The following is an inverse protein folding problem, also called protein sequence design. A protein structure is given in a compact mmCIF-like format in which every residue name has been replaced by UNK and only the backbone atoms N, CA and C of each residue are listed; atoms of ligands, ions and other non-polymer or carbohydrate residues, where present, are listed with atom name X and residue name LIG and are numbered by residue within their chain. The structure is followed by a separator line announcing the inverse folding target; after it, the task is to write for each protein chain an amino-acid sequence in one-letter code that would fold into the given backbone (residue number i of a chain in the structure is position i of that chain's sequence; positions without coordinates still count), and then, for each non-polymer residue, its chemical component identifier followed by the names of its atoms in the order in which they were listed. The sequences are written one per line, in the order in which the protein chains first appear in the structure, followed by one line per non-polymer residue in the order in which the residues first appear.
data_IF_186312293464
#
_entry.id   IF_186312293464
#
_cell.length_a   1.000
_cell.length_b   1.000
_cell.length_c   1.000
_cell.angle_alpha   90.00
_cell.angle_beta   90.00
_cell.angle_gamma   90.00
#
_symmetry.space_group_name_H-M   'P 1'
#
loop_
_entity.id
_entity.type
_entity.pdbx_description
1 polymer ?
#
# COMPACT_ATOMS: atom_id res chain seq x y z
N UNK A 1 -0.09 5.84 34.50
CA UNK A 1 0.66 4.90 33.39
C UNK A 1 0.01 5.93 31.96
N UNK A 2 -1.08 5.82 31.69
CA UNK A 2 -1.80 6.60 30.73
C UNK A 2 -1.58 7.92 30.53
N UNK A 3 -1.94 9.02 31.79
CA UNK A 3 -1.36 10.30 31.48
C UNK A 3 0.04 10.72 31.47
N UNK A 4 1.15 9.58 31.86
CA UNK A 4 2.45 9.96 31.13
C UNK A 4 2.59 10.04 30.13
N UNK A 5 1.96 8.63 29.19
CA UNK A 5 1.83 8.85 27.87
C UNK A 5 1.39 9.87 27.02
N UNK A 6 0.04 10.20 27.80
CA UNK A 6 -0.68 11.44 27.15
C UNK A 6 0.63 12.58 27.20
N UNK A 7 0.68 12.63 28.02
CA UNK A 7 1.49 13.94 28.12
C UNK A 7 2.87 14.36 27.48
N UNK A 8 3.36 12.49 27.42
CA UNK A 8 4.59 12.65 26.24
C UNK A 8 3.94 12.72 24.94
N UNK A 9 2.75 12.31 24.53
CA UNK A 9 2.39 12.56 22.78
C UNK A 9 2.11 14.03 22.71
N UNK A 10 1.37 14.44 23.87
CA UNK A 10 1.06 16.36 23.88
C UNK A 10 2.25 17.49 23.99
N UNK A 11 3.35 17.08 24.01
CA UNK A 11 4.63 18.15 24.96
C UNK A 11 4.64 18.87 23.41
N UNK A 12 4.28 20.26 24.04
CA UNK A 12 4.36 21.13 22.70
C UNK A 12 5.81 20.92 22.42
N UNK A 13 5.80 21.16 20.97
CA UNK A 13 7.33 21.48 20.28
C UNK A 13 7.37 22.82 19.93
N UNK A 14 8.05 23.85 20.70
CA UNK A 14 7.89 25.47 20.02
C UNK A 14 8.73 25.81 18.82
N UNK A 15 8.84 24.25 18.01
CA UNK A 15 8.82 24.34 16.59
C UNK A 15 7.90 25.20 15.27
N UNK A 16 8.12 26.16 15.06
CA UNK A 16 7.12 26.57 14.14
C UNK A 16 6.93 25.99 12.82
N UNK A 17 7.60 24.86 12.59
CA UNK A 17 7.63 24.02 11.37
C UNK A 17 6.67 22.80 11.26
N UNK A 18 6.78 22.45 12.41
CA UNK A 18 5.46 21.27 12.88
C UNK A 18 4.39 21.56 12.92
N UNK A 19 3.38 20.66 11.83
CA UNK A 19 2.09 20.81 11.55
C UNK A 19 0.99 20.18 12.80
N UNK A 20 -0.01 20.61 13.36
CA UNK A 20 -0.98 20.71 14.84
C UNK A 20 -1.16 18.92 14.51
N UNK A 21 -0.53 18.10 15.40
CA UNK A 21 -1.61 16.64 15.73
C UNK A 21 -2.44 17.04 16.29
N UNK A 22 -3.82 16.68 15.97
CA UNK A 22 -4.83 16.35 17.46
C UNK A 22 -4.67 14.87 17.25
N UNK A 23 -4.64 14.43 18.63
CA UNK A 23 -4.56 12.79 19.75
C UNK A 23 -5.72 12.84 20.17
N UNK A 24 -6.06 11.43 20.01
CA UNK A 24 -8.01 10.92 20.84
C UNK A 24 -7.28 9.90 21.46
N UNK A 25 -7.45 9.53 23.11
CA UNK A 25 -6.78 8.45 23.67
C UNK A 25 -8.08 8.01 24.34
N UNK A 26 -8.02 6.68 23.79
CA UNK A 26 -9.10 5.67 24.02
C UNK A 26 -8.52 4.86 25.04
N UNK A 27 -9.13 4.44 26.10
CA UNK A 27 -8.70 3.26 27.50
C UNK A 27 -9.70 1.82 26.94
N UNK A 28 -9.35 1.24 27.01
CA UNK A 28 -10.05 0.06 27.04
C UNK A 28 -9.57 -0.36 28.36
N UNK A 29 -11.05 -1.40 28.70
CA UNK A 29 -10.82 -2.05 30.27
C UNK A 29 -10.06 -3.45 29.53
N UNK A 30 -9.06 -3.25 31.07
CA UNK A 30 -8.33 -4.72 30.73
C UNK A 30 -9.56 -5.73 31.42
N UNK A 31 -9.47 -6.66 30.58
CA UNK A 31 -9.98 -8.34 30.60
C UNK A 31 -9.25 -9.34 30.45
N UNK A 32 -9.42 -10.10 31.65
CA UNK A 32 -8.62 -11.41 30.98
C UNK A 32 -9.59 -12.67 30.35
N UNK A 33 -10.33 -12.76 30.38
CA UNK A 33 -10.86 -13.85 29.65
C UNK A 33 -10.88 -13.46 28.11
N UNK A 34 -10.58 -13.97 27.30
CA UNK A 34 -10.19 -13.62 25.94
C UNK A 34 -11.69 -12.95 25.38
N UNK A 35 -12.60 -13.43 25.51
CA UNK A 35 -14.10 -13.37 24.61
C UNK A 35 -14.58 -12.04 25.19
N UNK A 36 -14.47 -11.84 26.59
CA UNK A 36 -15.00 -10.69 27.26
C UNK A 36 -13.72 -9.85 25.82
N UNK A 37 -12.61 -9.41 26.37
CA UNK A 37 -11.76 -8.82 25.86
C UNK A 37 -11.76 -8.70 24.58
N UNK A 38 -11.96 -9.36 23.22
CA UNK A 38 -12.63 -9.19 22.08
C UNK A 38 -13.52 -8.25 22.26
N UNK A 39 -14.69 -8.65 22.96
CA UNK A 39 -16.54 -8.39 22.87
C UNK A 39 -15.93 -6.84 23.25
N UNK A 40 -14.98 -6.02 24.23
CA UNK A 40 -14.69 -5.03 24.65
C UNK A 40 -13.67 -4.29 24.06
N UNK A 41 -13.01 -4.76 22.84
CA UNK A 41 -12.24 -4.51 21.56
C UNK A 41 -13.25 -4.06 20.39
N UNK A 42 -13.96 -4.92 20.63
CA UNK A 42 -15.11 -5.01 19.11
C UNK A 42 -15.79 -3.42 19.54
N UNK A 43 -16.47 -3.19 21.00
CA UNK A 43 -17.25 -1.94 21.39
C UNK A 43 -16.85 -1.02 21.31
N UNK A 44 -15.08 -0.57 21.83
CA UNK A 44 -14.48 0.79 21.43
C UNK A 44 -14.23 1.06 19.83
N UNK A 45 -13.56 -0.13 19.48
CA UNK A 45 -13.07 0.25 17.84
C UNK A 45 -14.10 0.43 16.92
N UNK A 46 -15.86 0.08 17.34
CA UNK A 46 -16.64 0.38 16.21
C UNK A 46 -17.70 1.37 16.48
N UNK A 47 -16.88 1.92 17.63
CA UNK A 47 -17.47 3.57 18.22
C UNK A 47 -16.41 4.38 17.90
N UNK A 48 -14.93 4.23 17.39
CA UNK A 48 -14.44 5.25 16.49
C UNK A 48 -15.20 5.98 15.79
N UNK A 49 -14.76 7.28 15.58
CA UNK A 49 -15.05 8.07 13.92
C UNK A 49 -13.98 8.49 13.43
N UNK A 50 -13.56 7.11 12.56
CA UNK A 50 -12.50 6.77 11.76
C UNK A 50 -12.58 8.09 10.19
N UNK A 51 -13.74 8.52 10.11
CA UNK A 51 -14.01 9.41 8.99
C UNK A 51 -13.44 11.15 9.20
N UNK A 52 -13.54 10.80 10.65
CA UNK A 52 -13.36 12.34 11.12
C UNK A 52 -11.55 12.49 11.66
N UNK A 53 -11.61 11.42 12.74
CA UNK A 53 -10.06 11.67 13.20
C UNK A 53 -8.89 11.02 12.39
N UNK A 54 -9.17 10.24 11.35
CA UNK A 54 -8.23 9.31 10.24
C UNK A 54 -8.30 7.56 10.57
N UNK A 55 -7.22 7.46 9.76
CA UNK A 55 -6.98 6.09 9.38
C UNK A 55 -5.53 5.31 9.57
N UNK A 56 -4.78 6.55 10.96
CA UNK A 56 -3.64 6.77 11.83
C UNK A 56 -3.81 6.25 13.48
N UNK A 57 -3.34 5.21 13.76
CA UNK A 57 -3.62 4.44 14.80
C UNK A 57 -2.64 4.12 15.53
N UNK A 58 -2.39 4.39 16.60
CA UNK A 58 -1.08 3.89 17.92
C UNK A 58 -1.75 3.06 18.87
N UNK A 59 -1.64 1.81 18.71
CA UNK A 59 -1.72 0.64 19.94
C UNK A 59 -0.87 0.33 20.62
N UNK A 60 -1.02 0.53 22.05
CA UNK A 60 -0.48 0.13 22.68
C UNK A 60 -0.44 -1.11 24.03
N UNK A 61 -0.06 -2.32 23.71
CA UNK A 61 -0.76 -3.18 24.12
C UNK A 61 0.21 -4.03 24.32
N UNK A 62 -0.11 -5.71 25.47
CA UNK A 62 0.60 -6.68 25.70
C UNK A 62 0.82 -7.59 24.19
N UNK A 63 1.72 -7.88 23.95
CA UNK A 63 1.63 -9.37 23.25
C UNK A 63 0.13 -10.32 22.78
N UNK A 64 0.20 -10.72 24.29
CA UNK A 64 -1.86 -11.60 24.08
C UNK A 64 -2.72 -10.43 23.88
N UNK A 65 -2.69 -9.50 23.85
CA UNK A 65 -3.70 -8.57 23.62
C UNK A 65 -3.73 -7.85 22.13
N UNK A 66 -2.49 -7.92 21.83
CA UNK A 66 -2.10 -7.59 19.66
C UNK A 66 -3.08 -8.52 19.23
N UNK A 67 -2.73 -10.15 19.41
CA UNK A 67 -3.24 -10.50 18.23
C UNK A 67 -4.84 -10.36 17.91
N UNK A 68 -5.68 -9.98 19.21
CA UNK A 68 -6.84 -10.08 19.58
C UNK A 68 -7.21 -9.05 19.18
N UNK A 69 -6.78 -7.56 18.95
CA UNK A 69 -6.70 -6.19 18.46
C UNK A 69 -6.39 -6.28 17.00
N UNK A 70 -5.43 -6.91 16.28
CA UNK A 70 -5.18 -7.06 14.61
C UNK A 70 -6.38 -7.77 14.66
N UNK A 71 -7.11 -8.91 14.79
CA UNK A 71 -8.09 -9.75 14.09
C UNK A 71 -9.46 -8.60 14.44
N UNK A 72 -9.61 -7.78 15.70
CA UNK A 72 -10.87 -7.44 15.84
C UNK A 72 -10.97 -6.06 15.06
N UNK A 73 -9.62 -5.51 14.91
CA UNK A 73 -9.33 -4.42 13.57
C UNK A 73 -9.78 -4.83 12.10
N UNK A 74 -9.67 -6.25 12.07
CA UNK A 74 -10.36 -6.41 10.58
C UNK A 74 -11.25 -6.85 10.59
N UNK A 75 -11.98 -7.49 11.32
CA UNK A 75 -13.57 -7.98 11.57
C UNK A 75 -14.46 -6.55 11.47
N UNK A 76 -14.24 -5.31 12.00
CA UNK A 76 -14.18 -3.89 11.35
C UNK A 76 -13.66 -2.99 10.28
N UNK A 77 -12.93 -3.77 9.18
CA UNK A 77 -12.56 -3.41 8.24
C UNK A 77 -11.75 -1.93 8.21
N UNK A 78 -11.19 -1.92 9.71
CA UNK A 78 -10.04 -0.69 10.07
C UNK A 78 -8.62 -1.32 9.61
N UNK A 79 -7.93 -2.40 8.59
CA UNK A 79 -7.18 -2.70 8.58
C UNK A 79 -7.01 -2.94 6.72
N UNK A 80 -6.86 -1.83 6.44
CA UNK A 80 -6.77 -1.38 4.80
C UNK A 80 -5.48 -0.96 4.36
N UNK A 81 -5.38 -0.52 3.18
CA UNK A 81 -4.08 -0.64 2.59
C UNK A 81 -3.47 1.28 2.66
N UNK A 82 -4.66 1.98 3.47
CA UNK A 82 -4.45 3.15 3.58
C UNK A 82 -4.56 3.62 5.10
N UNK A 83 -4.65 3.04 5.80
CA UNK A 83 -4.53 2.93 7.29
C UNK A 83 -3.62 2.21 8.13
N UNK A 84 -2.60 2.89 8.53
CA UNK A 84 -1.24 2.61 9.03
C UNK A 84 -1.82 2.46 10.59
N UNK A 85 -0.95 1.19 11.08
CA UNK A 85 -1.32 0.57 12.86
C UNK A 85 -0.03 0.83 13.34
N UNK A 86 0.40 1.70 14.67
CA UNK A 86 2.02 0.59 14.97
C UNK A 86 1.28 0.53 16.28
N UNK A 87 1.76 -0.59 16.58
CA UNK A 87 1.89 -1.53 17.89
C UNK A 87 3.11 -1.24 19.04
N UNK A 88 3.08 -0.40 19.70
CA UNK A 88 3.85 -0.90 20.87
C UNK A 88 3.39 -1.37 22.36
N UNK A 89 4.52 -2.49 22.27
CA UNK A 89 4.62 -3.65 22.71
C UNK A 89 5.32 -3.70 23.94
N UNK A 90 4.88 -3.82 25.46
CA UNK A 90 5.48 -3.33 26.31
C UNK A 90 6.00 -4.29 27.10
N UNK A 91 5.35 -5.77 26.67
CA UNK A 91 5.81 -7.27 27.68
C UNK A 91 6.99 -7.75 27.20
N UNK A 92 7.55 -7.36 26.16
CA UNK A 92 8.60 -8.15 25.45
C UNK A 92 9.89 -8.03 26.38
N UNK A 93 10.94 -9.31 25.93
CA UNK A 93 12.10 -8.99 26.15
C UNK A 93 13.17 -9.85 25.46
N UNK A 94 14.38 -10.02 25.27
CA UNK A 94 15.18 -10.39 24.28
C UNK A 94 15.11 -11.59 24.16
N UNK A 95 14.88 -12.47 25.15
CA UNK A 95 14.12 -13.80 25.38
C UNK A 95 12.77 -14.32 25.00
N UNK A 96 11.72 -13.43 24.84
CA UNK A 96 10.29 -13.39 24.43
C UNK A 96 9.97 -12.88 23.19
N UNK A 97 10.75 -11.87 22.95
CA UNK A 97 11.08 -10.45 21.90
C UNK A 97 10.69 -11.46 20.60
N UNK A 98 10.55 -12.92 20.11
CA UNK A 98 10.18 -13.37 18.75
C UNK A 98 9.06 -12.85 18.11
N UNK A 99 8.77 -11.32 17.76
CA UNK A 99 7.80 -11.33 17.37
C UNK A 99 7.15 -12.32 16.27
N UNK A 100 7.66 -12.35 15.35
CA UNK A 100 7.62 -13.50 14.05
C UNK A 100 6.76 -14.59 14.81
N UNK A 101 7.21 -15.53 16.01
CA UNK A 101 6.49 -16.42 16.16
C UNK A 101 4.78 -15.70 16.44
N UNK A 102 4.52 -14.55 16.68
CA UNK A 102 3.72 -14.12 17.67
C UNK A 102 2.25 -13.69 16.47
N UNK A 103 3.14 -13.07 15.61
CA UNK A 103 2.22 -12.50 14.33
C UNK A 103 2.33 -13.60 13.59
N UNK A 104 0.79 -14.80 13.77
CA UNK A 104 0.37 -15.75 13.00
C UNK A 104 -0.26 -15.52 11.71
N UNK A 105 -0.83 -14.40 11.41
CA UNK A 105 -1.69 -13.97 9.96
C UNK A 105 -1.49 -12.39 9.88
N UNK A 106 -0.87 -11.65 8.85
CA UNK A 106 -0.85 -10.72 8.05
C UNK A 106 -1.35 -11.01 6.90
N UNK A 107 -2.44 -9.84 6.30
CA UNK A 107 -2.62 -9.94 5.04
C UNK A 107 -2.28 -9.10 4.14
N UNK A 108 -1.88 -9.62 3.17
CA UNK A 108 -1.96 -8.96 1.60
C UNK A 108 -2.53 -7.21 1.90
N UNK A 109 -1.71 -5.96 1.67
CA UNK A 109 -2.26 -4.59 1.66
C UNK A 109 -2.08 -4.32 3.36
N UNK A 110 -2.05 -4.59 4.20
CA UNK A 110 -2.16 -4.23 5.74
C UNK A 110 -0.78 -3.92 5.95
N UNK A 111 -0.96 -2.33 6.65
CA UNK A 111 0.19 -1.92 6.68
C UNK A 111 0.26 -1.34 8.20
N UNK A 112 1.27 -2.15 8.78
CA UNK A 112 1.53 -2.63 10.26
C UNK A 112 3.12 -2.29 10.41
N UNK A 113 3.29 -1.80 11.46
CA UNK A 113 4.26 -1.54 12.33
C UNK A 113 4.32 -2.19 13.58
N UNK A 114 5.61 -2.51 14.57
CA UNK A 114 5.67 -2.82 15.76
C UNK A 114 7.11 -2.29 16.30
N UNK A 115 6.71 -1.56 17.70
CA UNK A 115 8.01 -1.43 18.25
C UNK A 115 8.11 -2.15 19.52
N UNK A 116 8.78 -3.13 20.22
CA UNK A 116 8.81 -3.71 20.85
C UNK A 116 9.67 -3.90 21.92
N UNK A 117 10.21 -3.96 23.10
CA UNK A 117 10.91 -4.30 24.13
C UNK A 117 12.29 -5.48 23.90
N UNK A 118 13.46 -5.20 23.38
CA UNK A 118 14.45 -6.19 23.70
C UNK A 118 15.41 -6.17 24.14
N UNK A 119 15.57 -5.84 25.38
CA UNK A 119 16.44 -5.56 26.35
C UNK A 119 16.67 -6.89 26.73
N UNK A 120 18.34 -6.80 27.03
CA UNK A 120 19.03 -8.12 27.36
C UNK A 120 19.31 -7.96 28.81
N UNK A 121 19.27 -9.16 29.24
CA UNK A 121 19.59 -9.53 30.87
C UNK A 121 21.18 -9.98 30.87
N UNK A 122 21.86 -9.41 30.32
CA UNK A 122 23.09 -9.59 30.81
C UNK A 122 23.69 -9.50 31.97
N UNK A 123 24.57 -10.33 33.22
CA UNK A 123 25.22 -10.11 34.28
C UNK A 123 25.62 -8.73 34.24
N UNK A 124 26.38 -8.08 33.34
CA UNK A 124 26.75 -6.78 33.07
C UNK A 124 25.67 -5.76 32.85
N UNK A 125 24.52 -5.91 32.82
CA UNK A 125 23.20 -5.31 32.61
C UNK A 125 22.26 -5.31 33.40
N UNK A 126 22.83 -5.47 35.17
CA UNK A 126 21.86 -5.27 36.35
C UNK A 126 21.00 -4.50 36.32
N UNK A 127 19.70 -4.54 36.40
CA UNK A 127 18.72 -3.25 36.75
C UNK A 127 18.53 -2.61 35.76
N UNK A 128 18.98 -2.63 33.97
CA UNK A 128 18.66 -1.84 33.01
C UNK A 128 18.49 -0.66 32.65
N UNK A 129 17.20 0.29 32.49
CA UNK A 129 17.04 1.44 32.57
C UNK A 129 17.65 2.63 33.98
N UNK A 130 17.64 1.90 35.13
CA UNK A 130 17.49 2.22 36.41
C UNK A 130 20.06 1.86 36.26
N UNK A 131 20.11 1.58 35.97
CA UNK A 131 21.19 1.01 35.88
C UNK A 131 22.12 2.91 35.15
N UNK A 132 21.38 2.84 33.76
CA UNK A 132 21.64 4.08 32.80
C UNK A 132 20.91 5.41 33.83
N UNK A 133 20.22 5.54 34.28
CA UNK A 133 19.33 6.51 35.35
C UNK A 133 20.93 6.74 36.40
N UNK A 134 21.41 5.83 36.92
CA UNK A 134 22.69 6.06 37.89
C UNK A 134 24.15 6.59 37.33
N UNK A 135 24.39 6.12 35.66
CA UNK A 135 25.52 6.96 35.36
C UNK A 135 25.05 7.90 33.97
N UNK A 136 23.99 8.50 34.26
CA UNK A 136 23.57 9.79 33.61
C UNK A 136 23.41 10.59 35.04
N UNK A 137 23.39 10.58 36.40
CA UNK A 137 23.43 11.15 37.48
C UNK A 137 24.80 11.40 37.63
N UNK A 138 25.66 10.21 37.39
CA UNK A 138 27.24 10.46 37.70
C UNK A 138 27.87 11.52 36.62
N UNK A 139 27.32 11.13 35.26
CA UNK A 139 27.33 12.23 34.18
C UNK A 139 27.60 13.34 34.93
N UNK A 140 26.02 13.63 35.27
CA UNK A 140 25.96 15.40 35.57
C UNK A 140 26.56 15.36 36.79
N UNK A 141 27.21 14.63 38.00
CA UNK A 141 27.57 15.34 38.60
C UNK A 141 29.05 15.70 38.10
N UNK A 142 29.60 14.79 37.29
CA UNK A 142 31.00 14.85 37.13
C UNK A 142 30.95 16.04 35.89
N UNK A 143 29.94 16.10 34.87
CA UNK A 143 30.08 17.00 34.52
C UNK A 143 29.74 18.80 35.16
N UNK A 144 29.27 18.96 36.34
CA UNK A 144 28.66 20.09 37.02
C UNK A 144 30.37 20.51 37.95
N UNK A 145 31.09 19.22 38.25
CA UNK A 145 32.08 19.51 38.96
C UNK A 145 33.40 19.84 38.17
N UNK A 146 33.16 19.58 37.55
CA UNK A 146 34.02 20.50 35.86
C UNK A 146 33.88 21.61 35.70
N UNK A 147 32.46 21.79 35.58
CA UNK A 147 32.46 23.13 35.32
C UNK A 147 32.27 24.13 36.09
N UNK A 148 32.00 23.66 37.51
CA UNK A 148 32.83 24.80 38.29
C UNK A 148 34.01 24.60 38.86
N UNK A 149 35.11 23.67 38.72
CA UNK A 149 36.58 23.92 38.64
C UNK A 149 36.63 24.94 37.76
N UNK A 150 36.24 25.09 36.23
CA UNK A 150 36.81 25.50 35.49
C UNK A 150 36.41 27.11 35.24
N UNK A 151 34.87 27.09 36.31
CA UNK A 151 34.37 28.70 36.27
C UNK A 151 35.67 29.60 37.53
N UNK A 152 35.51 28.49 38.69
CA UNK A 152 36.71 28.84 39.69
C UNK A 152 37.98 29.26 39.19
N UNK A 153 38.56 28.27 38.41
CA UNK A 153 39.81 28.51 37.92
C UNK A 153 40.02 29.93 36.61
N UNK A 154 39.14 30.08 36.17
CA UNK A 154 38.92 31.47 35.37
C UNK A 154 38.88 32.44 35.71
N UNK A 155 38.27 32.39 37.31
CA UNK A 155 37.56 33.93 37.91
C UNK A 155 38.60 33.70 39.04
N UNK A 156 39.91 32.98 39.08
CA UNK A 156 40.89 33.26 39.88
C UNK A 156 42.23 34.06 39.26
N UNK A 157 42.23 33.72 37.78
CA UNK A 157 42.71 34.52 36.95
C UNK A 157 42.76 35.81 36.44
N UNK A 158 41.39 36.23 36.63
CA UNK A 158 40.63 36.91 35.82
C UNK A 158 40.26 38.21 36.88
N UNK A 159 40.37 39.59 36.22
CA UNK A 159 39.83 40.72 37.38
C UNK A 159 38.43 40.68 37.25
N UNK A 160 37.64 40.83 38.67
CA UNK A 160 36.17 41.35 38.82
C UNK A 160 35.05 42.10 37.71
N UNK A 161 35.92 43.11 37.05
CA UNK A 161 35.50 43.70 35.89
C UNK A 161 35.46 42.98 34.24
N UNK A 162 36.68 41.96 34.66
CA UNK A 162 36.64 41.14 33.26
C UNK A 162 35.73 39.49 33.34
N UNK A 163 35.65 39.58 34.62
CA UNK A 163 35.02 38.01 34.51
C UNK A 163 33.14 38.36 34.51
N UNK A 164 32.87 39.74 35.04
CA UNK A 164 31.72 39.94 34.78
C UNK A 164 31.34 40.05 33.13
N UNK A 165 32.04 40.61 32.29
CA UNK A 165 32.26 40.01 30.85
C UNK A 165 32.70 38.97 30.24
N UNK A 166 33.19 38.14 30.52
CA UNK A 166 33.55 36.75 30.46
C UNK A 166 32.68 35.69 30.89
N UNK A 167 31.81 36.27 32.17
CA UNK A 167 30.85 34.88 32.30
C UNK A 167 29.84 34.32 31.60
N UNK A 168 29.96 32.74 31.81
CA UNK A 168 28.94 32.00 30.90
C UNK A 168 27.56 32.38 31.39
N UNK A 169 26.94 32.35 30.08
CA UNK A 169 25.42 32.50 29.96
C UNK A 169 24.39 31.68 30.32
N UNK A 170 23.41 31.22 30.80
CA UNK A 170 22.51 30.24 31.01
C UNK A 170 22.75 29.14 29.94
N UNK A 171 22.47 29.89 29.36
CA UNK A 171 22.76 29.06 27.71
C UNK A 171 24.18 27.97 27.24
N UNK A 172 25.23 29.01 27.28
CA UNK A 172 26.35 28.27 27.40
C UNK A 172 26.49 27.25 28.59
N UNK A 173 25.97 27.81 29.66
CA UNK A 173 26.15 27.06 31.02
C UNK A 173 26.00 25.00 30.69
N UNK A 174 24.24 25.70 30.37
CA UNK A 174 23.84 24.48 29.79
C UNK A 174 24.38 23.47 28.70
N UNK A 175 24.73 24.26 27.59
CA UNK A 175 25.24 24.01 26.69
C UNK A 175 26.96 22.80 26.74
N UNK A 176 27.46 23.60 27.79
CA UNK A 176 28.53 22.97 28.60
C UNK A 176 28.75 21.55 29.43
N UNK A 177 27.90 22.00 30.47
CA UNK A 177 27.20 20.47 31.14
C UNK A 177 26.50 19.62 30.10
N UNK A 178 26.04 20.02 29.00
CA UNK A 178 25.48 18.37 28.38
C UNK A 178 26.52 18.05 27.41
N UNK A 179 27.89 19.01 26.79
CA UNK A 179 28.56 18.08 26.03
C UNK A 179 30.05 17.32 27.09
N UNK A 180 29.73 17.66 28.52
CA UNK A 180 30.63 17.01 29.31
C UNK A 180 29.70 15.68 29.61
N UNK A 181 28.87 15.96 30.28
CA UNK A 181 27.67 14.72 29.72
C UNK A 181 27.77 13.60 28.85
N UNK A 182 27.87 14.54 27.48
CA UNK A 182 27.93 13.51 26.12
C UNK A 182 29.22 12.66 26.19
N UNK A 183 30.54 13.48 26.68
CA UNK A 183 31.54 12.83 26.69
C UNK A 183 31.83 12.11 27.10
N UNK A 184 31.68 11.77 29.08
CA UNK A 184 31.46 11.51 30.00
C UNK A 184 30.65 10.09 29.61
N UNK A 185 29.14 9.65 29.31
CA UNK A 185 28.57 8.66 29.11
C UNK A 185 29.30 7.91 27.56
N UNK A 186 29.80 8.62 26.70
CA UNK A 186 30.73 8.03 25.53
C UNK A 186 31.86 6.98 25.95
N UNK A 187 32.29 8.22 26.82
CA UNK A 187 33.48 7.01 27.37
C UNK A 187 33.26 5.78 28.68
N UNK A 188 32.87 6.12 29.43
CA UNK A 188 32.60 5.23 30.21
C UNK A 188 30.89 4.08 30.24
N UNK A 189 29.76 5.09 29.61
CA UNK A 189 29.09 4.24 29.80
C UNK A 189 28.54 2.36 29.51
N UNK A 190 28.23 1.53 30.21
CA UNK A 190 28.09 0.13 30.13
C UNK A 190 26.64 -0.33 29.93
N UNK A 191 25.44 0.46 30.61
CA UNK A 191 24.38 0.36 30.60
C UNK A 191 23.67 0.75 29.72
N UNK A 192 24.27 2.22 28.75
CA UNK A 192 23.81 2.19 27.76
C UNK A 192 23.23 1.35 26.65
N UNK A 193 23.59 0.07 26.71
CA UNK A 193 22.99 -0.83 25.44
C UNK A 193 22.41 -2.27 26.08
N UNK A 194 21.63 -1.91 27.40
CA UNK A 194 21.07 -3.06 27.72
C UNK A 194 19.69 -2.63 27.88
N UNK A 195 19.36 -1.49 27.65
CA UNK A 195 17.93 -1.32 27.14
C UNK A 195 17.71 -0.78 26.02
N UNK A 196 16.80 -1.19 25.06
CA UNK A 196 17.19 -1.59 23.55
C UNK A 196 15.50 -1.58 23.09
N UNK A 197 14.92 -1.05 22.12
CA UNK A 197 13.76 -0.89 21.83
C UNK A 197 13.77 -1.36 20.12
N UNK A 198 13.15 -2.28 19.74
CA UNK A 198 13.44 -2.17 17.92
C UNK A 198 12.02 -2.15 17.86
N UNK A 199 12.18 -2.03 16.38
CA UNK A 199 11.10 -0.77 15.66
C UNK A 199 11.08 -2.15 14.27
N UNK A 200 10.46 -2.74 13.96
CA UNK A 200 9.81 -3.35 12.76
C UNK A 200 8.78 -3.18 11.95
N UNK A 201 9.22 -3.40 10.83
CA UNK A 201 7.48 -3.07 9.89
C UNK A 201 7.37 -4.16 8.67
N UNK A 202 6.34 -4.45 8.62
CA UNK A 202 5.62 -5.43 7.89
C UNK A 202 5.37 -4.95 6.57
N UNK A 203 6.40 -5.79 6.04
CA UNK A 203 6.48 -5.83 4.21
C UNK A 203 5.30 -7.04 3.87
N UNK A 204 4.21 -6.80 3.81
CA UNK A 204 2.60 -7.62 3.52
C UNK A 204 2.90 -7.35 1.93
N UNK A 205 2.95 -6.25 0.80
CA UNK A 205 2.80 -6.57 -0.38
C UNK A 205 3.56 -7.10 -1.49
N UNK A 206 3.28 -8.06 -2.19
CA UNK A 206 3.79 -8.60 -3.48
C UNK A 206 4.34 -10.17 -2.70
N UNK A 207 3.75 -10.51 -1.26
CA UNK A 207 4.19 -11.34 -0.60
C UNK A 207 3.50 -13.35 -1.12
N UNK A 208 2.18 -12.99 -1.39
CA UNK A 208 1.38 -13.62 -1.65
C UNK A 208 1.95 -14.10 -2.83
N UNK A 209 2.28 -13.67 -3.88
CA UNK A 209 2.38 -13.92 -5.17
C UNK A 209 4.10 -14.39 -5.38
N UNK A 210 4.95 -14.81 -4.23
CA UNK A 210 6.21 -15.07 -4.02
C UNK A 210 6.22 -16.54 -4.72
N UNK A 211 5.47 -17.57 -4.31
CA UNK A 211 5.28 -18.91 -5.46
C UNK A 211 4.84 -19.36 -6.27
N UNK A 212 4.15 -18.07 -7.05
CA UNK A 212 3.29 -18.06 -8.42
C UNK A 212 4.51 -17.90 -9.98
N UNK A 213 5.85 -18.46 -9.14
CA UNK A 213 7.06 -18.38 -10.61
C UNK A 213 7.20 -18.61 -12.02
N UNK A 214 6.46 -20.11 -11.37
CA UNK A 214 5.98 -20.82 -12.82
C UNK A 214 4.48 -21.40 -12.82
N UNK A 215 4.39 -21.03 -14.25
CA UNK A 215 3.02 -21.03 -14.69
C UNK A 215 2.35 -22.60 -14.45
N UNK A 216 3.35 -23.76 -14.15
CA UNK A 216 3.41 -25.14 -13.31
C UNK A 216 2.94 -25.19 -11.88
N UNK A 217 3.43 -24.31 -11.05
CA UNK A 217 3.22 -24.57 -9.80
C UNK A 217 1.75 -23.66 -9.23
N UNK A 218 0.80 -23.37 -10.26
CA UNK A 218 -0.36 -22.98 -9.96
C UNK A 218 -1.49 -23.77 -10.07
N UNK A 219 -0.93 -25.50 -10.27
CA UNK A 219 -1.42 -26.33 -10.64
C UNK A 219 -1.87 -27.68 -9.41
N UNK A 220 -0.79 -26.81 -8.65
CA UNK A 220 -0.81 -28.08 -7.09
C UNK A 220 -1.11 -27.02 -5.83
N UNK A 221 -1.63 -25.76 -6.28
CA UNK A 221 -2.16 -24.84 -4.74
C UNK A 221 -3.50 -25.53 -4.45
N UNK A 222 -3.55 -26.83 -3.75
CA UNK A 222 -4.71 -27.04 -2.83
C UNK A 222 -4.91 -25.77 -1.57
N UNK A 223 -4.57 -24.53 -1.74
CA UNK A 223 -4.98 -23.27 -1.02
C UNK A 223 -6.54 -23.21 -0.64
N UNK A 224 -6.70 -23.54 0.21
CA UNK A 224 -7.80 -23.00 1.05
C UNK A 224 -7.08 -21.90 1.36
N UNK A 225 -8.20 -20.62 0.07
CA UNK A 225 -7.91 -19.52 0.21
C UNK A 225 -7.84 -18.77 1.88
N UNK A 226 -7.22 -18.71 2.58
CA UNK A 226 -6.94 -17.83 4.25
C UNK A 226 -5.85 -17.01 3.45
N UNK A 227 -6.22 -15.65 2.69
CA UNK A 227 -5.89 -14.51 2.43
C UNK A 227 -4.20 -14.42 3.24
N UNK A 228 -3.85 -14.89 3.75
CA UNK A 228 -2.33 -14.82 4.84
C UNK A 228 -1.70 -14.99 4.21
N UNK A 229 -0.52 -14.04 4.61
CA UNK A 229 0.76 -14.57 4.10
C UNK A 229 1.39 -15.63 4.73
N UNK A 230 1.70 -16.49 4.21
CA UNK A 230 2.61 -17.98 4.74
C UNK A 230 3.82 -17.77 4.97
N UNK A 231 4.27 -16.52 4.68
CA UNK A 231 6.10 -16.13 5.25
C UNK A 231 5.90 -15.18 5.72
N UNK A 232 5.93 -14.95 6.38
CA UNK A 232 6.03 -13.46 6.89
C UNK A 232 7.50 -13.24 7.40
N UNK A 233 7.92 -11.63 6.97
CA UNK A 233 9.29 -11.40 6.87
C UNK A 233 9.04 -9.87 7.45
N UNK A 234 9.39 -9.47 8.52
CA UNK A 234 9.57 -8.29 9.21
C UNK A 234 10.84 -7.70 9.19
N UNK A 235 10.74 -6.83 8.45
CA UNK A 235 11.96 -5.68 8.27
C UNK A 235 12.42 -4.79 9.57
N UNK A 236 13.55 -4.86 9.60
CA UNK A 236 14.41 -3.94 10.48
C UNK A 236 14.17 -2.77 10.57
N UNK A 237 13.97 -1.94 10.65
CA UNK A 237 13.61 -0.13 10.66
C UNK A 237 14.00 0.43 11.58
N UNK A 238 14.62 0.21 12.64
CA UNK A 238 14.99 1.17 13.44
C UNK A 238 15.11 0.67 14.97
N UNK A 239 15.88 1.30 15.81
CA UNK A 239 15.92 1.12 17.31
C UNK A 239 16.05 2.30 18.12
N UNK A 240 15.79 2.58 19.19
CA UNK A 240 15.88 3.41 20.64
C UNK A 240 16.82 2.39 21.63
N UNK A 241 17.60 3.22 21.58
CA UNK A 241 18.51 3.50 23.35
C UNK A 241 18.61 4.79 23.65
N UNK A 242 18.96 4.35 25.03
CA UNK A 242 18.85 5.71 26.11
C UNK A 242 20.30 6.24 25.76
N UNK A 243 21.19 6.12 24.55
CA UNK A 243 22.22 6.67 24.57
C UNK A 243 22.48 7.55 23.44
N UNK A 244 21.74 6.87 22.14
CA UNK A 244 21.35 7.20 21.02
C UNK A 244 20.55 7.72 20.52
N UNK A 245 19.17 8.01 21.62
CA UNK A 245 18.12 8.41 21.31
C UNK A 245 17.42 7.32 19.91
N UNK A 246 16.41 7.81 19.17
CA UNK A 246 15.37 7.04 18.35
C UNK A 246 16.69 6.94 16.90
N UNK A 247 16.65 5.81 16.37
CA UNK A 247 17.81 5.82 14.84
C UNK A 247 16.98 5.01 14.10
N UNK A 248 16.92 5.56 12.67
CA UNK A 248 16.03 4.45 11.96
C UNK A 248 16.68 4.69 11.08
N UNK A 249 16.58 3.37 10.41
CA UNK A 249 17.85 2.85 9.18
C UNK A 249 16.16 2.88 8.14
N UNK A 250 15.06 2.69 8.10
CA UNK A 250 14.27 2.91 6.89
C UNK A 250 12.88 3.50 7.56
N UNK A 251 11.86 3.56 7.02
CA UNK A 251 10.87 4.13 7.07
C UNK A 251 9.61 3.21 7.86
N UNK A 252 9.36 3.52 9.00
CA UNK A 252 8.20 2.70 9.67
C UNK A 252 6.78 2.26 9.27
N UNK A 253 6.08 2.77 7.50
CA UNK A 253 5.80 2.26 6.94
C UNK A 253 5.79 2.30 5.44
N UNK A 254 7.09 1.37 5.33
CA UNK A 254 7.81 1.69 3.62
C UNK A 254 6.86 1.14 2.57
N UNK A 255 5.32 1.05 2.73
CA UNK A 255 4.63 0.77 1.53
C UNK A 255 4.41 2.17 0.79
N UNK A 256 4.06 3.11 2.12
CA UNK A 256 3.35 4.45 1.69
C UNK A 256 4.91 5.24 1.04
N UNK A 257 5.86 5.55 1.52
CA UNK A 257 6.85 5.93 1.16
C UNK A 257 7.68 5.63 -0.14
N UNK A 258 8.14 3.89 0.06
CA UNK A 258 8.91 3.84 -1.05
C UNK A 258 8.21 2.75 -1.56
N UNK A 259 6.53 2.64 -1.87
CA UNK A 259 5.54 1.86 -2.72
C UNK A 259 6.05 0.51 -2.63
N UNK A 260 5.90 -0.24 -3.54
CA UNK A 260 6.24 -1.90 -4.11
C UNK A 260 7.61 -2.69 -3.43
N UNK A 261 8.38 -0.95 -3.21
CA UNK A 261 10.05 -1.67 -2.89
C UNK A 261 10.63 -2.32 -4.20
N UNK A 262 10.49 -2.52 -5.81
CA UNK A 262 10.81 -3.28 -6.68
C UNK A 262 10.12 -4.47 -6.72
N UNK A 263 9.13 -4.97 -6.01
CA UNK A 263 9.01 -6.09 -6.40
C UNK A 263 8.33 -6.66 -7.45
N UNK A 264 8.05 -8.19 -7.60
CA UNK A 264 7.83 -8.43 -9.02
C UNK A 264 6.01 -8.89 -8.68
N UNK A 265 5.50 -7.85 -9.72
CA UNK A 265 3.89 -8.11 -9.61
C UNK A 265 3.76 -8.98 -10.82
N UNK A 266 2.92 -10.56 -10.54
CA UNK A 266 1.92 -10.76 -11.71
C UNK A 266 1.18 -10.37 -12.37
N UNK A 267 0.83 -9.98 -13.60
CA UNK A 267 -0.18 -9.11 -14.20
C UNK A 267 -0.60 -10.45 -15.19
N UNK A 268 -1.86 -10.60 -15.35
CA UNK A 268 -2.59 -11.53 -16.27
C UNK A 268 -2.98 -10.98 -17.27
N UNK A 269 -3.26 -10.82 -18.73
CA UNK A 269 -3.61 -10.51 -19.82
C UNK A 269 -3.81 -11.53 -20.85
N UNK A 270 -4.89 -11.25 -21.59
CA UNK A 270 -4.85 -11.77 -23.20
C UNK A 270 -4.79 -10.63 -24.32
N UNK A 271 -4.36 -11.57 -25.63
CA UNK A 271 -4.48 -10.07 -26.44
C UNK A 271 -5.43 -9.70 -27.41
N UNK A 272 -5.81 -8.11 -27.21
CA UNK A 272 -7.05 -7.38 -27.41
C UNK A 272 -6.57 -6.42 -28.23
N UNK A 273 -5.75 -6.23 -29.57
CA UNK A 273 -5.63 -4.66 -29.93
C UNK A 273 -7.13 -3.44 -30.05
N UNK A 274 -6.48 -2.55 -30.02
CA UNK A 274 -5.06 -1.79 -29.50
C UNK A 274 -4.58 -1.81 -28.35
N UNK A 275 -5.85 -2.41 -27.03
CA UNK A 275 -5.41 -2.22 -25.93
C UNK A 275 -4.55 -2.97 -25.38
N UNK A 276 -4.00 -4.78 -25.71
CA UNK A 276 -3.13 -5.23 -25.24
C UNK A 276 -2.87 -6.08 -26.42
N UNK A 277 -1.40 -5.49 -27.14
CA UNK A 277 -0.95 -6.11 -28.52
C UNK A 277 0.62 -7.00 -27.62
N UNK A 278 0.25 -8.29 -28.25
CA UNK A 278 1.37 -9.44 -27.80
C UNK A 278 2.07 -9.74 -28.93
N UNK A 279 2.97 -9.43 -29.01
CA UNK A 279 4.01 -10.49 -30.18
C UNK A 279 4.56 -11.48 -29.43
N UNK A 280 4.39 -12.69 -30.17
CA UNK A 280 4.85 -14.38 -29.71
C UNK A 280 5.69 -14.67 -31.13
N UNK A 281 6.63 -14.95 -30.45
CA UNK A 281 7.74 -15.81 -31.42
C UNK A 281 7.26 -17.38 -31.96
N UNK A 282 8.07 -17.64 -33.46
CA UNK A 282 7.77 -18.75 -34.01
C UNK A 282 7.77 -19.91 -33.01
N UNK A 283 8.22 -19.85 -31.72
CA UNK A 283 7.72 -20.87 -31.18
C UNK A 283 6.77 -20.25 -29.70
N UNK A 284 5.96 -19.58 -30.49
CA UNK A 284 4.77 -19.19 -29.14
C UNK A 284 5.13 -18.56 -27.85
N UNK A 285 6.23 -18.04 -27.75
CA UNK A 285 6.80 -17.41 -26.35
C UNK A 285 6.74 -16.08 -26.80
N UNK A 286 5.98 -15.14 -25.41
CA UNK A 286 5.66 -13.58 -25.86
C UNK A 286 6.99 -12.96 -25.62
N UNK A 287 7.91 -12.22 -26.81
CA UNK A 287 8.90 -11.96 -26.95
C UNK A 287 8.63 -9.99 -26.65
N UNK A 288 7.27 -9.40 -26.88
CA UNK A 288 7.08 -8.09 -26.61
C UNK A 288 5.43 -7.76 -26.38
N UNK A 289 4.91 -7.18 -25.23
CA UNK A 289 4.01 -6.43 -24.86
C UNK A 289 4.14 -5.52 -24.61
N UNK A 290 2.87 -4.66 -25.81
CA UNK A 290 2.63 -3.10 -26.22
C UNK A 290 0.98 -2.77 -25.75
N UNK A 291 1.05 -1.62 -26.03
CA UNK A 291 -0.38 -1.25 -26.07
C UNK A 291 -0.68 -0.30 -25.04
N UNK A 292 -2.02 0.63 -24.92
CA UNK A 292 -2.56 1.47 -24.20
C UNK A 292 -2.38 1.11 -22.97
N UNK A 293 -2.76 -0.20 -22.21
CA UNK A 293 -2.85 -0.80 -21.13
C UNK A 293 -1.17 -1.08 -20.62
N UNK A 294 -0.54 -1.26 -21.79
CA UNK A 294 0.39 -1.84 -20.92
C UNK A 294 1.58 -0.68 -21.00
N UNK A 295 1.27 0.25 -21.43
CA UNK A 295 1.52 2.00 -21.46
C UNK A 295 1.42 2.51 -20.00
N UNK A 296 0.26 2.32 -19.65
CA UNK A 296 -0.18 2.52 -18.22
C UNK A 296 0.26 1.68 -17.02
N UNK A 297 0.41 0.90 -17.41
CA UNK A 297 1.25 -0.07 -15.94
C UNK A 297 2.59 0.28 -16.34
N UNK A 298 3.03 0.55 -17.33
CA UNK A 298 4.31 0.69 -16.76
C UNK A 298 4.89 1.58 -16.37
N UNK A 299 3.61 3.16 -16.59
CA UNK A 299 3.87 4.17 -15.83
C UNK A 299 3.89 4.32 -14.09
N UNK A 300 3.03 3.65 -14.18
CA UNK A 300 2.41 3.13 -12.61
C UNK A 300 3.42 2.18 -11.89
N UNK A 301 3.86 1.52 -12.74
CA UNK A 301 5.42 0.03 -11.84
C UNK A 301 6.46 1.44 -12.00
N UNK A 302 6.51 2.48 -12.56
CA UNK A 302 7.65 3.68 -12.31
C UNK A 302 7.19 4.79 -10.92
N UNK A 303 5.78 4.89 -11.09
CA UNK A 303 5.70 5.77 -9.92
C UNK A 303 5.27 5.02 -8.95
N UNK A 304 4.94 3.83 -8.65
CA UNK A 304 4.70 3.04 -7.46
C UNK A 304 6.35 1.83 -7.35
N UNK A 305 7.25 2.10 -8.35
CA UNK A 305 8.07 0.99 -8.01
C UNK A 305 7.96 0.08 -7.62
N UNK A 306 7.61 -1.04 -8.78
CA UNK A 306 7.48 -2.34 -8.93
C UNK A 306 8.07 -3.00 -10.39
N UNK A 307 8.44 -4.16 -10.63
CA UNK A 307 8.48 -4.53 -11.71
C UNK A 307 7.42 -5.48 -11.93
N UNK A 308 6.95 -6.19 -13.49
CA UNK A 308 6.00 -6.80 -13.79
C UNK A 308 6.36 -7.80 -14.57
N UNK A 309 5.50 -9.17 -14.23
CA UNK A 309 5.72 -10.22 -14.84
C UNK A 309 3.82 -10.38 -15.42
N UNK A 310 4.13 -10.13 -16.77
CA UNK A 310 3.38 -11.22 -17.50
C UNK A 310 2.84 -12.62 -17.55
N UNK A 311 1.66 -12.70 -17.37
CA UNK A 311 0.81 -14.00 -17.27
C UNK A 311 0.01 -13.86 -18.45
N UNK A 312 -0.22 -14.78 -19.23
CA UNK A 312 -1.14 -15.08 -20.32
C UNK A 312 -2.36 -16.48 -20.26
N UNK A 313 -3.50 -15.45 -19.81
CA UNK A 313 -4.50 -16.26 -19.83
C UNK A 313 -5.37 -17.48 -20.50
N UNK A 314 -4.10 -17.48 -21.91
CA UNK A 314 -4.54 -19.06 -22.86
C UNK A 314 -3.23 -20.15 -21.77
N UNK A 315 -2.43 -19.71 -21.39
CA UNK A 315 -1.37 -20.77 -20.37
C UNK A 315 -2.69 -21.47 -19.56
N UNK A 316 -3.49 -21.08 -18.76
CA UNK A 316 -4.44 -21.53 -17.55
C UNK A 316 -5.73 -22.03 -18.09
N UNK A 317 -5.91 -22.52 -19.67
CA UNK A 317 -6.46 -22.79 -20.29
C UNK A 317 -6.42 -23.89 -20.22
N UNK A 318 -5.45 -24.58 -20.02
CA UNK A 318 -5.01 -26.40 -20.24
C UNK A 318 -5.77 -26.76 -19.26
N UNK A 319 -6.05 -26.20 -18.17
CA UNK A 319 -6.36 -26.65 -16.43
C UNK A 319 -8.31 -26.13 -16.23
N UNK A 320 -8.32 -25.31 -17.15
CA UNK A 320 -9.96 -24.94 -16.55
C UNK A 320 -10.75 -25.55 -17.64
N UNK A 321 -10.44 -26.58 -18.49
CA UNK A 321 -11.38 -27.22 -19.83
C UNK A 321 -12.05 -28.52 -19.32
N UNK A 322 -12.36 -28.16 -18.38
CA UNK A 322 -13.77 -29.48 -17.84
C UNK A 322 -14.53 -29.14 -18.37
N UNK A 323 -15.13 -27.55 -18.65
CA UNK A 323 -16.49 -27.32 -19.43
C UNK A 323 -16.40 -27.10 -20.97
N UNK A 324 -17.28 -27.80 -21.63
CA UNK A 324 -17.89 -27.68 -22.94
C UNK A 324 -18.53 -26.95 -23.12
N UNK A 325 -18.10 -25.16 -23.14
CA UNK A 325 -18.76 -24.10 -23.81
C UNK A 325 -18.14 -24.14 -25.21
N UNK A 326 -18.49 -23.55 -26.28
CA UNK A 326 -18.49 -23.25 -27.47
C UNK A 326 -17.98 -21.54 -27.67
N UNK A 327 -16.99 -21.62 -27.93
CA UNK A 327 -16.41 -20.81 -29.27
C UNK A 327 -16.81 -19.43 -29.31
N UNK A 328 -16.19 -18.55 -28.54
CA UNK A 328 -16.05 -17.13 -28.85
C UNK A 328 -14.58 -16.96 -28.16
N UNK A 329 -13.73 -16.29 -29.00
CA UNK A 329 -12.10 -16.83 -28.39
C UNK A 329 -11.90 -15.59 -27.45
N UNK A 330 -12.00 -14.51 -27.59
CA UNK A 330 -12.14 -13.46 -26.83
C UNK A 330 -13.30 -12.92 -25.63
N UNK A 331 -14.18 -13.99 -25.75
CA UNK A 331 -14.90 -13.59 -24.46
C UNK A 331 -14.86 -14.98 -23.18
N UNK A 332 -13.95 -16.07 -23.64
CA UNK A 332 -13.54 -17.16 -22.49
C UNK A 332 -12.11 -16.27 -22.60
N UNK A 333 -11.31 -15.75 -22.86
CA UNK A 333 -9.84 -15.08 -22.39
C UNK A 333 -10.14 -14.28 -21.39
N UNK A 334 -11.13 -13.65 -21.63
CA UNK A 334 -11.55 -12.80 -20.45
C UNK A 334 -12.22 -13.17 -19.20
N UNK A 335 -13.07 -14.56 -19.39
CA UNK A 335 -13.19 -14.81 -18.33
C UNK A 335 -12.73 -15.59 -17.39
N UNK A 336 -11.60 -16.03 -18.07
CA UNK A 336 -10.70 -16.72 -17.57
C UNK A 336 -9.49 -15.81 -16.68
N UNK A 337 -9.60 -14.83 -17.63
CA UNK A 337 -8.00 -13.71 -16.87
C UNK A 337 -9.14 -13.23 -15.54
N UNK A 338 -10.44 -13.07 -15.54
CA UNK A 338 -11.20 -12.80 -14.23
C UNK A 338 -11.49 -13.72 -13.24
N UNK A 339 -11.56 -14.67 -13.45
CA UNK A 339 -11.72 -16.19 -12.68
C UNK A 339 -10.06 -16.48 -12.19
N UNK A 340 -9.43 -16.12 -12.54
CA UNK A 340 -7.64 -16.28 -12.34
C UNK A 340 -7.14 -15.13 -11.59
N UNK A 341 -7.51 -14.22 -11.70
CA UNK A 341 -7.76 -12.99 -10.71
C UNK A 341 -8.44 -13.00 -9.27
N UNK A 342 -9.91 -13.76 -9.50
CA UNK A 342 -10.62 -13.74 -8.45
C UNK A 342 -10.31 -15.07 -7.56
N UNK A 343 -9.07 -15.88 -8.05
CA UNK A 343 -8.66 -17.04 -7.46
C UNK A 343 -7.30 -16.33 -6.76
N UNK A 344 -7.11 -15.08 -6.94
CA UNK A 344 -5.63 -14.80 -6.54
C UNK A 344 -3.85 -15.30 -6.99
N UNK A 345 -4.46 -15.64 -8.14
CA UNK A 345 -3.52 -16.18 -9.30
C UNK A 345 -2.34 -15.07 -10.00
N UNK A 346 -2.84 -13.62 -9.95
CA UNK A 346 -2.06 -12.37 -10.24
C UNK A 346 -2.50 -11.47 -9.60
N UNK A 347 -2.07 -10.32 -9.41
CA UNK A 347 -1.86 -8.81 -8.03
C UNK A 347 -2.75 -8.21 -9.30
N UNK A 348 -2.97 -7.53 -10.50
CA UNK A 348 -3.66 -7.23 -11.20
C UNK A 348 -4.08 -8.10 -12.68
N UNK A 349 -5.17 -7.66 -13.44
CA UNK A 349 -5.48 -8.07 -14.65
C UNK A 349 -5.07 -6.95 -15.55
N UNK A 350 -4.58 -6.82 -16.56
CA UNK A 350 -4.43 -5.81 -17.49
C UNK A 350 -4.93 -6.16 -19.38
N UNK A 351 -5.88 -5.66 -19.02
CA UNK A 351 -6.53 -5.93 -20.43
C UNK A 351 -7.97 -5.14 -20.29
N UNK A 352 -8.53 -4.69 -21.79
CA UNK A 352 -9.97 -4.05 -21.81
C UNK A 352 -10.97 -5.24 -21.02
N UNK A 353 -11.74 -4.55 -20.06
CA UNK A 353 -12.83 -4.81 -19.23
C UNK A 353 -13.65 -4.11 -19.31
N UNK A 354 -15.01 -4.47 -19.40
CA UNK A 354 -16.24 -3.74 -19.26
C UNK A 354 -17.38 -4.17 -17.96
N UNK A 355 -16.75 -2.84 -17.65
CA UNK A 355 -17.48 -2.36 -16.01
C UNK A 355 -18.54 -3.14 -15.55
N UNK A 356 -19.33 -4.40 -15.28
CA UNK A 356 -20.34 -5.25 -15.11
C UNK A 356 -20.87 -4.44 -13.81
N UNK A 357 -22.56 -4.44 -13.78
CA UNK A 357 -23.48 -3.88 -12.28
C UNK A 357 -23.28 -5.09 -11.67
N UNK A 358 -23.15 -6.45 -12.15
CA UNK A 358 -22.79 -7.73 -11.40
C UNK A 358 -21.21 -8.33 -11.41
N UNK A 359 -20.60 -8.01 -10.68
CA UNK A 359 -18.95 -8.43 -10.67
C UNK A 359 -18.92 -9.75 -9.94
N UNK A 360 -18.11 -10.58 -10.76
CA UNK A 360 -17.67 -12.02 -9.97
C UNK A 360 -17.27 -11.40 -9.13
N UNK A 361 -17.46 -12.20 -7.64
CA UNK A 361 -17.10 -11.98 -6.15
C UNK A 361 -15.59 -12.06 -6.11
N UNK A 362 -15.09 -11.42 -5.10
CA UNK A 362 -13.63 -11.57 -5.91
C UNK A 362 -13.26 -10.53 -6.32
N UNK A 363 -13.92 -9.73 -6.76
CA UNK A 363 -12.79 -8.60 -8.24
C UNK A 363 -13.09 -7.16 -7.65
N UNK A 364 -12.71 -6.71 -7.82
CA UNK A 364 -12.88 -4.67 -7.82
C UNK A 364 -12.38 -4.27 -9.00
N UNK A 365 -12.99 -3.30 -9.31
CA UNK A 365 -12.66 -2.72 -10.99
C UNK A 365 -12.03 -1.48 -10.70
N UNK A 366 -10.86 -0.96 -10.93
CA UNK A 366 -10.13 0.26 -10.61
C UNK A 366 -11.23 1.69 -11.22
N UNK A 367 -11.06 2.93 -11.19
CA UNK A 367 -11.40 3.67 -12.26
C UNK A 367 -11.81 3.57 -14.03
N UNK A 368 -12.51 3.83 -14.23
CA UNK A 368 -12.55 3.48 -15.77
C UNK A 368 -11.56 4.20 -16.93
N UNK A 369 -10.66 3.54 -17.27
CA UNK A 369 -10.09 4.47 -18.41
C UNK A 369 -10.39 4.96 -19.39
N UNK A 370 -11.15 4.07 -19.81
CA UNK A 370 -11.98 4.86 -20.61
C UNK A 370 -13.64 4.75 -20.83
N UNK A 371 -14.36 5.59 -21.38
CA UNK A 371 -16.05 5.36 -21.20
C UNK A 371 -16.49 5.23 -22.90
N UNK A 372 -16.61 4.20 -23.31
CA UNK A 372 -17.64 3.90 -24.67
C UNK A 372 -18.78 3.49 -24.65
N UNK A 373 -19.72 4.35 -25.67
CA UNK A 373 -20.87 4.44 -26.05
C UNK A 373 -20.75 2.87 -26.93
N UNK A 374 -22.10 2.10 -27.05
CA UNK A 374 -22.16 1.49 -28.15
C UNK A 374 -22.56 2.25 -29.34
N UNK A 375 -21.60 2.03 -30.33
CA UNK A 375 -22.27 2.38 -31.70
C UNK A 375 -21.85 1.36 -32.83
N UNK A 376 -22.73 1.59 -33.93
CA UNK A 376 -23.23 0.81 -34.94
C UNK A 376 -22.27 1.20 -35.88
N UNK A 377 -21.44 -0.09 -36.27
CA UNK A 377 -20.67 0.06 -37.68
C UNK A 377 -21.37 -0.30 -38.66
N UNK A 378 -21.67 0.34 -39.67
CA UNK A 378 -21.71 0.55 -41.14
C UNK A 378 -21.11 0.30 -42.35
N UNK A 379 -21.42 -0.75 -42.90
CA UNK A 379 -20.67 -0.16 -44.04
C UNK A 379 -20.57 1.11 -45.09
N UNK A 380 -19.23 1.80 -45.28
CA UNK A 380 -19.55 2.77 -45.72
C UNK A 380 -20.44 2.54 -47.37
N UNK A 381 -21.50 3.40 -47.58
CA UNK A 381 -22.48 2.72 -49.03
C UNK A 381 -21.53 3.18 -50.07
N UNK A 382 -21.67 2.27 -51.28
CA UNK A 382 -20.83 2.07 -52.17
C UNK A 382 -21.74 3.55 -52.60
N UNK A 383 -20.95 3.95 -54.27
CA UNK A 383 -21.84 4.88 -55.14
C UNK A 383 -22.94 3.99 -55.95
N UNK A 384 -24.15 4.28 -55.52
CA UNK A 384 -25.42 3.70 -56.35
C UNK A 384 -25.15 3.55 -57.98
N UNK A 385 -24.97 3.02 -58.44
CA UNK A 385 -25.25 2.77 -59.88
C UNK A 385 -26.24 4.39 -60.77
N UNK A 386 -25.42 5.35 -61.31
CA UNK A 386 -26.61 6.59 -61.41
C UNK A 386 -27.20 6.67 -62.93
N UNK A 387 -27.15 5.47 -63.66
CA UNK A 387 -27.61 5.06 -64.69
C UNK A 387 -29.06 5.32 -64.64
N UNK A 388 -29.58 5.29 -63.53
CA UNK A 388 -31.20 5.59 -63.95
C UNK A 388 -31.79 6.60 -62.78
N UNK A 389 -30.90 7.81 -62.90
CA UNK A 389 -30.93 8.83 -62.41
C UNK A 389 -31.94 9.58 -63.01
N UNK A 390 -32.08 9.66 -64.47
CA UNK A 390 -32.67 10.11 -65.58
C UNK A 390 -33.90 9.67 -65.42
N UNK A 391 -34.36 8.85 -64.65
CA UNK A 391 -36.00 8.28 -65.06
C UNK A 391 -36.43 8.52 -63.81
N UNK A 392 -35.50 9.14 -62.56
CA UNK A 392 -36.34 9.23 -61.61
C UNK A 392 -37.45 10.97 -60.92
N UNK A 393 -37.05 11.88 -62.06
CA UNK A 393 -37.94 12.58 -61.69
C UNK A 393 -39.31 12.48 -61.79
N UNK A 394 -39.91 11.41 -62.26
CA UNK A 394 -41.23 11.17 -63.10
C UNK A 394 -41.34 9.73 -62.46
N UNK A 395 -42.41 8.72 -61.88
CA UNK A 395 -42.81 7.84 -61.37
C UNK A 395 -42.95 6.74 -62.96
N UNK A 396 -42.70 5.94 -62.68
CA UNK A 396 -43.11 4.44 -63.87
C UNK A 396 -44.15 4.66 -64.50
N UNK A 397 -45.20 4.91 -63.83
CA UNK A 397 -46.48 5.27 -64.69
C UNK A 397 -46.63 6.63 -65.26
N UNK A 398 -45.62 7.98 -65.13
CA UNK A 398 -45.89 8.31 -65.60
C UNK A 398 -44.97 8.47 -67.34
N UNK A 399 -44.12 7.99 -67.20
CA UNK A 399 -43.54 7.41 -68.02
C UNK A 399 -44.06 6.44 -69.32
N UNK A 400 -44.74 5.40 -68.54
CA UNK A 400 -45.86 4.52 -69.56
C UNK A 400 -47.10 5.32 -70.38
N UNK A 401 -47.74 6.42 -69.33
CA UNK A 401 -48.94 8.01 -70.11
C UNK A 401 -48.03 8.39 -70.88
N UNK A 402 -47.07 9.04 -71.01
CA UNK A 402 -46.21 9.85 -71.72
C UNK A 402 -45.91 8.66 -73.21
N UNK A 403 -45.44 7.69 -72.87
CA UNK A 403 -45.41 7.15 -74.31
C UNK A 403 -46.98 6.65 -74.91
N UNK A 404 -47.87 6.02 -73.99
CA UNK A 404 -49.50 5.58 -74.19
C UNK A 404 -49.54 6.89 -75.13
N UNK A 405 -49.51 8.07 -74.73
CA UNK A 405 -49.87 9.68 -75.43
C UNK A 405 -49.35 10.04 -76.37
N UNK A 406 -48.10 9.64 -76.63
CA UNK A 406 -47.78 9.40 -78.34
C UNK A 406 -47.76 8.64 -79.10
N UNK A 407 -47.89 7.34 -78.84
CA UNK A 407 -48.55 6.64 -79.66
C UNK A 407 -50.39 6.85 -79.88
N UNK A 408 -50.78 7.04 -79.51
CA UNK A 408 -52.25 7.73 -79.38
C UNK A 408 -52.46 8.67 -80.42
N UNK A 409 -51.46 10.01 -80.16
CA UNK A 409 -51.47 10.95 -80.94
C UNK A 409 -51.08 10.59 -82.05
N UNK A 410 -50.47 9.71 -82.93
CA UNK A 410 -50.15 9.37 -84.39
C UNK A 410 -51.27 9.07 -85.10
N UNK A 411 -52.07 8.33 -84.87
CA UNK A 411 -53.71 7.51 -85.38
C UNK A 411 -54.74 8.91 -85.34
N UNK A 412 -54.77 9.87 -84.24
CA UNK A 412 -55.99 10.96 -84.05
C UNK A 412 -55.10 11.81 -85.05
N UNK A 413 -54.30 12.34 -84.87
CA UNK A 413 -53.38 12.91 -86.00
C UNK A 413 -53.84 12.59 -87.57
N UNK A 414 -53.44 11.70 -87.77
CA UNK A 414 -53.56 10.41 -89.13
C UNK A 414 -55.19 10.82 -89.51
N UNK A 415 -55.82 10.17 -88.70
CA UNK A 415 -57.45 10.27 -88.96
C UNK A 415 -58.57 12.03 -89.21
N UNK A 416 -57.52 13.13 -88.21
CA UNK A 416 -57.45 14.19 -88.41
C UNK A 416 -57.31 15.16 -89.58
N UNK A 417 -55.65 14.46 -90.01
CA UNK A 417 -55.23 15.24 -91.33
C UNK A 417 -56.24 14.62 -92.69
N UNK A 418 -56.64 13.50 -92.89
CA UNK A 418 -57.63 12.53 -94.00
C UNK A 418 -58.71 13.23 -93.77
#
# INVERSE_FOLDING_TARGET
MVSRVVQSLTLQIDEESASPVSVTVFKMKHEINEYLRRKEMHRVLSKLPVQYIGENFIAIVTSDVMTAMAETARDLLMSHTMAQWLYVISDTNAQNGNLSSLINDLYEGENVAYIYNSTEDHPDCKNGIMCYCQELMDAFVSALDAAIQDEFDVAAQVSDEEWESIRPNKIQRRDMLLKHMQQHIAAKSKCGNCSTWRALSADTWGATYRGHTDAQDLSSANLTTTGAIEKINLLNVGFWRPIDAVKFEDVLFPHIHHGFRGKELPIITFHNPPWTILQRNESGAIVKYSGLIFDIVNQLAINKNFTIKVILASILKKDLANDTIADTMHGMDAKLTMMAIAKGQGALAAASFTVLSDPMRGINYTMPVSIQSYAFMIARPRELSRALLFLLPFTSDTWVCLGLAVILMGPTLYIIHR
#
